data_IF_671077425573
#
_entry.id   IF_671077425573
#
_cell.length_a   1.000
_cell.length_b   1.000
_cell.length_c   1.000
_cell.angle_alpha   90.00
_cell.angle_beta   90.00
_cell.angle_gamma   90.00
#
_symmetry.space_group_name_H-M   'P 1'
#
loop_
_entity.id
_entity.type
_entity.pdbx_description
1 polymer ?
#
# COMPACT_ATOMS: atom_id res chain seq x y z
N UNK A 1 -0.74 41.08 30.03
CA UNK A 1 -1.54 40.99 31.48
C UNK A 1 -2.04 39.65 31.13
N UNK A 2 -2.19 38.92 31.98
CA UNK A 2 -3.35 37.84 32.09
C UNK A 2 -3.19 36.51 31.31
N UNK A 3 -2.87 35.75 31.54
CA UNK A 3 -3.10 34.13 31.16
C UNK A 3 -3.75 33.86 31.74
N UNK A 4 -4.97 32.98 30.89
CA UNK A 4 -6.33 32.01 31.49
C UNK A 4 -5.48 30.56 31.37
N UNK A 5 -5.32 30.26 32.39
CA UNK A 5 -5.12 28.35 32.33
C UNK A 5 -6.65 27.89 31.90
N UNK A 6 -6.82 27.19 31.45
CA UNK A 6 -8.04 26.29 32.03
C UNK A 6 -7.71 24.32 32.14
N UNK A 7 -7.92 24.60 33.51
CA UNK A 7 -7.42 23.26 34.28
C UNK A 7 -8.58 21.96 33.69
N UNK A 8 -9.11 21.34 32.65
CA UNK A 8 -10.15 20.42 32.77
C UNK A 8 -10.08 19.26 33.54
N UNK A 9 -10.57 19.11 35.35
CA UNK A 9 -10.18 17.51 35.74
C UNK A 9 -11.02 16.86 34.84
N UNK A 10 -10.65 15.34 34.28
CA UNK A 10 -11.15 14.66 33.86
C UNK A 10 -11.62 13.60 35.32
N UNK A 11 -13.01 13.51 35.76
CA UNK A 11 -13.21 12.75 37.14
C UNK A 11 -14.06 11.53 36.37
N UNK A 12 -12.80 10.59 36.52
CA UNK A 12 -12.73 8.85 36.72
C UNK A 12 -14.01 8.47 37.48
N UNK A 13 -15.15 8.45 37.26
CA UNK A 13 -16.17 7.66 37.90
C UNK A 13 -15.97 6.34 37.97
N UNK A 14 -15.38 5.54 38.81
CA UNK A 14 -15.32 3.89 39.33
C UNK A 14 -16.71 3.73 39.29
N UNK A 15 -17.12 2.57 38.22
CA UNK A 15 -18.11 1.66 38.27
C UNK A 15 -17.63 0.68 39.86
N UNK A 16 -18.57 0.56 40.11
CA UNK A 16 -18.29 -0.97 41.29
C UNK A 16 -19.28 -1.94 40.85
N UNK A 17 -18.32 -2.81 40.62
CA UNK A 17 -18.46 -3.92 39.72
C UNK A 17 -18.64 -5.23 40.75
N UNK A 18 -19.68 -5.30 42.12
CA UNK A 18 -19.89 -6.31 42.78
C UNK A 18 -20.94 -6.50 42.51
N UNK A 19 -21.78 -7.82 41.71
CA UNK A 19 -22.49 -8.52 41.53
C UNK A 19 -22.09 -9.51 41.12
N UNK A 20 -21.67 -10.85 41.32
CA UNK A 20 -21.70 -12.01 40.86
C UNK A 20 -20.42 -12.72 40.82
N UNK A 21 -20.85 -13.81 42.70
CA UNK A 21 -19.42 -14.83 42.82
C UNK A 21 -20.42 -16.49 41.74
N UNK A 22 -18.92 -16.16 41.15
CA UNK A 22 -19.51 -18.10 40.25
C UNK A 22 -18.83 -18.27 39.11
N UNK A 23 -18.43 -17.21 38.73
CA UNK A 23 -18.09 -17.33 36.78
C UNK A 23 -16.26 -17.32 36.90
N UNK A 24 -15.83 -18.16 36.21
CA UNK A 24 -14.06 -18.32 36.38
C UNK A 24 -13.77 -16.87 35.67
N UNK A 25 -12.25 -16.25 35.68
CA UNK A 25 -12.05 -15.37 35.04
C UNK A 25 -11.44 -15.35 33.92
N UNK A 26 -11.55 -16.57 33.36
CA UNK A 26 -11.17 -16.42 31.56
C UNK A 26 -13.26 -15.85 31.00
N UNK A 27 -14.02 -15.86 31.37
CA UNK A 27 -15.28 -16.09 31.24
C UNK A 27 -15.53 -14.43 31.42
N UNK A 28 -15.20 -13.95 32.19
CA UNK A 28 -15.31 -12.39 32.68
C UNK A 28 -14.93 -11.44 31.80
N UNK A 29 -13.82 -12.22 31.14
CA UNK A 29 -13.00 -10.99 29.75
C UNK A 29 -13.49 -11.34 28.47
N UNK A 30 -14.34 -12.36 27.78
CA UNK A 30 -15.16 -12.58 26.66
C UNK A 30 -16.35 -11.92 27.08
N UNK A 31 -17.04 -11.40 28.33
CA UNK A 31 -18.46 -11.09 28.17
C UNK A 31 -17.92 -9.55 28.51
N UNK A 32 -16.69 -8.39 28.91
CA UNK A 32 -16.36 -7.50 29.08
C UNK A 32 -16.16 -6.77 27.88
N UNK A 33 -16.20 -7.61 26.58
CA UNK A 33 -15.61 -7.58 25.48
C UNK A 33 -16.54 -7.21 24.48
N UNK A 34 -17.64 -8.10 24.51
CA UNK A 34 -19.04 -8.19 23.98
C UNK A 34 -19.80 -7.25 24.55
N UNK A 35 -19.86 -6.29 25.78
CA UNK A 35 -20.73 -5.62 26.26
C UNK A 35 -20.03 -4.36 25.66
N UNK A 36 -18.74 -3.85 25.77
CA UNK A 36 -18.43 -2.69 24.98
C UNK A 36 -18.87 -2.66 23.31
N UNK A 37 -19.04 -3.65 22.52
CA UNK A 37 -19.70 -3.57 21.12
C UNK A 37 -21.04 -3.32 21.21
N UNK A 38 -21.84 -3.13 21.97
CA UNK A 38 -23.30 -2.82 22.21
C UNK A 38 -23.82 -1.80 22.42
N UNK A 39 -22.94 -0.63 22.87
CA UNK A 39 -23.29 0.57 23.50
C UNK A 39 -23.19 1.61 22.59
N UNK A 40 -22.15 1.77 21.44
CA UNK A 40 -21.84 2.56 21.05
C UNK A 40 -23.03 2.84 19.52
N UNK A 41 -24.06 2.15 19.71
CA UNK A 41 -25.01 2.34 18.13
C UNK A 41 -26.17 3.54 18.62
N UNK A 42 -25.37 4.47 19.39
CA UNK A 42 -26.45 5.82 19.01
C UNK A 42 -25.11 7.44 18.82
N UNK A 43 -24.77 7.23 17.85
CA UNK A 43 -24.43 8.56 17.29
C UNK A 43 -24.48 8.43 16.03
N UNK A 44 -25.88 8.59 15.14
CA UNK A 44 -26.00 8.90 13.80
C UNK A 44 -25.46 10.42 13.61
N UNK A 45 -24.26 11.03 14.20
CA UNK A 45 -24.11 12.35 13.68
C UNK A 45 -24.05 12.03 11.74
N UNK A 46 -24.67 13.26 11.52
CA UNK A 46 -24.86 13.51 9.70
C UNK A 46 -23.87 14.43 9.82
N UNK A 47 -22.31 13.89 10.05
CA UNK A 47 -21.12 14.38 9.91
C UNK A 47 -20.87 13.56 8.39
N UNK A 48 -20.69 14.11 7.48
CA UNK A 48 -19.84 13.72 6.18
C UNK A 48 -18.21 13.31 7.00
N UNK A 49 -17.83 12.45 6.11
CA UNK A 49 -16.50 11.78 7.28
C UNK A 49 -15.77 12.86 6.38
N UNK A 50 -14.65 12.98 7.72
CA UNK A 50 -13.38 14.18 7.46
C UNK A 50 -12.88 14.12 5.64
N UNK A 51 -13.15 14.92 5.34
CA UNK A 51 -12.89 15.12 3.84
C UNK A 51 -11.14 14.86 3.96
N UNK A 52 -10.05 13.90 4.13
CA UNK A 52 -8.72 14.51 3.58
C UNK A 52 -8.65 14.90 2.73
N UNK A 53 -7.87 16.28 2.62
CA UNK A 53 -6.83 16.81 1.34
C UNK A 53 -6.49 16.18 0.98
N UNK A 54 -6.42 14.52 0.31
CA UNK A 54 -5.78 13.85 -0.20
C UNK A 54 -5.90 13.86 -2.22
N UNK A 55 -4.61 14.02 -2.22
CA UNK A 55 -4.93 14.06 -3.85
C UNK A 55 -5.93 12.71 -4.28
N UNK A 56 -6.57 12.66 -5.69
CA UNK A 56 -7.03 11.87 -5.80
C UNK A 56 -6.53 10.32 -6.62
N UNK A 57 -6.44 9.20 -6.08
CA UNK A 57 -5.20 8.50 -7.09
C UNK A 57 -6.25 8.43 -8.63
N UNK A 58 -5.12 8.56 -9.22
CA UNK A 58 -5.21 8.28 -10.82
C UNK A 58 -5.23 7.02 -10.89
N UNK A 59 -5.89 6.69 -12.03
CA UNK A 59 -5.55 5.14 -12.50
C UNK A 59 -4.28 4.50 -13.02
N UNK A 60 -3.70 3.76 -12.70
CA UNK A 60 -2.46 3.09 -12.82
C UNK A 60 -2.28 2.37 -14.36
N UNK A 61 -3.40 2.58 -15.16
CA UNK A 61 -3.48 1.94 -16.52
C UNK A 61 -2.73 2.44 -17.51
N UNK A 62 -1.51 1.75 -18.01
CA UNK A 62 -0.71 2.03 -19.33
C UNK A 62 -1.03 1.87 -20.48
N UNK A 63 -2.59 2.01 -20.70
CA UNK A 63 -3.31 1.52 -21.73
C UNK A 63 -3.07 -0.21 -22.74
N UNK A 64 -2.00 -0.54 -21.95
CA UNK A 64 -2.08 -1.73 -22.31
C UNK A 64 -2.95 -2.89 -21.38
N UNK A 65 -4.29 -3.23 -21.88
CA UNK A 65 -4.55 -4.33 -20.68
C UNK A 65 -4.67 -5.86 -21.05
N UNK A 66 -4.05 -6.63 -20.20
CA UNK A 66 -4.15 -7.89 -20.98
C UNK A 66 -5.20 -9.18 -19.78
N UNK A 67 -5.61 -8.08 -19.08
CA UNK A 67 -6.64 -8.76 -18.07
C UNK A 67 -8.03 -8.99 -19.29
N UNK A 68 -7.80 -8.43 -20.34
CA UNK A 68 -8.86 -8.61 -21.47
C UNK A 68 -8.70 -10.18 -22.44
N UNK A 69 -7.23 -10.75 -22.25
CA UNK A 69 -7.35 -11.82 -23.09
C UNK A 69 -7.19 -12.83 -22.20
N UNK A 70 -7.38 -12.91 -20.71
CA UNK A 70 -7.67 -13.47 -19.31
C UNK A 70 -6.82 -13.81 -18.77
N UNK A 71 -5.75 -12.78 -18.98
CA UNK A 71 -4.87 -12.83 -17.19
C UNK A 71 -5.74 -12.50 -16.24
N UNK A 72 -5.29 -13.13 -14.92
CA UNK A 72 -5.66 -12.80 -14.08
C UNK A 72 -5.19 -11.02 -13.13
N UNK A 73 -4.71 -11.47 -13.59
CA UNK A 73 -3.18 -9.78 -13.58
C UNK A 73 -2.85 -9.26 -13.90
N UNK A 74 -3.13 -8.03 -14.85
CA UNK A 74 -2.71 -7.43 -15.92
C UNK A 74 -1.26 -7.03 -16.16
N UNK A 75 -0.59 -7.46 -17.07
CA UNK A 75 0.94 -7.39 -17.10
C UNK A 75 1.25 -6.46 -17.05
N UNK A 76 0.62 -4.71 -17.49
CA UNK A 76 1.07 -3.66 -17.85
C UNK A 76 0.97 -2.80 -16.12
N UNK A 77 -0.36 -3.27 -15.46
CA UNK A 77 -0.46 -2.18 -14.32
C UNK A 77 -0.44 -3.07 -13.06
N UNK A 78 -0.16 -4.19 -13.36
CA UNK A 78 -0.22 -5.23 -12.16
C UNK A 78 -1.48 -5.29 -11.15
N UNK A 79 -2.45 -4.45 -11.72
CA UNK A 79 -4.05 -4.82 -10.76
C UNK A 79 -4.44 -6.34 -11.46
N UNK A 80 -5.46 -6.71 -10.18
CA UNK A 80 -6.25 -7.74 -10.66
C UNK A 80 -7.41 -7.47 -11.36
N UNK A 81 -7.91 -8.82 -12.15
CA UNK A 81 -9.06 -8.48 -13.06
C UNK A 81 -9.91 -7.77 -12.58
N UNK A 82 -10.68 -7.87 -11.24
CA UNK A 82 -11.59 -7.74 -11.05
C UNK A 82 -11.31 -5.92 -10.20
N UNK A 83 -10.27 -5.46 -10.22
CA UNK A 83 -10.33 -4.19 -9.80
C UNK A 83 -9.27 -3.71 -10.97
N UNK A 84 -9.56 -4.20 -12.06
CA UNK A 84 -9.61 -3.57 -13.50
C UNK A 84 -10.69 -3.12 -13.63
N UNK A 85 -11.81 -4.19 -13.75
CA UNK A 85 -13.14 -3.90 -13.89
C UNK A 85 -13.93 -2.93 -13.44
N UNK A 86 -13.65 -2.63 -12.02
CA UNK A 86 -14.33 -2.06 -10.98
C UNK A 86 -13.64 -1.11 -10.71
N UNK A 87 -12.28 -1.03 -11.14
CA UNK A 87 -11.92 0.35 -11.02
C UNK A 87 -12.59 1.90 -10.97
N UNK A 88 -13.67 2.35 -11.50
CA UNK A 88 -14.76 3.43 -11.61
C UNK A 88 -15.32 3.14 -10.90
N UNK A 89 -15.80 2.28 -10.31
CA UNK A 89 -16.98 2.33 -8.80
C UNK A 89 -16.13 2.17 -7.64
N UNK A 90 -14.56 1.98 -7.55
CA UNK A 90 -14.37 1.98 -6.66
C UNK A 90 -14.07 3.73 -5.78
N UNK A 91 -13.96 3.62 -3.84
CA UNK A 91 -14.11 4.93 -3.55
C UNK A 91 -12.53 5.13 -3.79
N UNK A 92 -11.93 6.13 -3.25
CA UNK A 92 -10.78 6.93 -3.13
C UNK A 92 -10.21 6.01 -1.98
N UNK A 93 -10.12 5.55 -0.86
CA UNK A 93 -9.79 4.79 -0.19
C UNK A 93 -9.42 3.36 -0.71
N UNK A 94 -10.14 2.63 -1.39
CA UNK A 94 -10.39 1.18 -2.09
C UNK A 94 -9.02 1.59 -3.15
N UNK A 95 -9.20 2.57 -4.00
CA UNK A 95 -7.82 2.85 -4.74
C UNK A 95 -6.81 2.92 -4.15
N UNK A 96 -6.95 3.73 -3.00
CA UNK A 96 -5.61 3.97 -2.41
C UNK A 96 -4.65 2.42 -2.12
N UNK A 97 -5.85 1.96 -1.40
CA UNK A 97 -5.32 0.34 -1.14
C UNK A 97 -4.70 -0.57 -2.11
N UNK A 98 -4.87 -0.23 -3.20
CA UNK A 98 -4.57 -1.24 -4.21
C UNK A 98 -3.38 -0.31 -5.23
N UNK A 99 -3.28 0.95 -4.82
CA UNK A 99 -2.15 1.79 -5.17
C UNK A 99 -0.79 1.56 -4.07
N UNK A 100 -1.17 1.57 -2.95
CA UNK A 100 -0.14 1.01 -2.01
C UNK A 100 0.11 -0.64 -1.83
N UNK A 101 -0.26 -1.06 -2.33
CA UNK A 101 0.03 -2.96 -2.81
C UNK A 101 0.52 -2.59 -4.05
N UNK A 102 0.59 -1.94 -5.09
CA UNK A 102 1.47 -1.68 -6.16
C UNK A 102 2.77 -1.65 -5.73
N UNK A 103 2.58 -0.35 -5.32
CA UNK A 103 3.68 0.39 -4.63
C UNK A 103 4.40 -0.08 -4.02
N UNK A 104 4.44 -1.23 -2.89
CA UNK A 104 4.92 -2.00 -2.03
C UNK A 104 5.90 -2.82 -2.78
N UNK A 105 4.67 -3.87 -3.70
CA UNK A 105 5.69 -4.53 -4.85
C UNK A 105 6.56 -4.06 -5.31
N UNK A 106 6.48 -3.29 -5.74
CA UNK A 106 7.35 -2.26 -7.03
C UNK A 106 8.38 -2.14 -6.18
N UNK A 107 8.20 -1.62 -5.40
CA UNK A 107 9.66 -1.63 -4.21
C UNK A 107 10.39 -2.50 -3.75
N UNK A 108 9.53 -3.88 -3.55
CA UNK A 108 10.55 -5.01 -2.92
C UNK A 108 11.18 -5.66 -4.38
N UNK A 109 10.48 -5.47 -5.31
CA UNK A 109 11.29 -6.32 -6.69
C UNK A 109 12.32 -5.05 -6.82
N UNK A 110 12.56 -3.76 -7.00
CA UNK A 110 13.56 -2.71 -6.69
C UNK A 110 15.19 -3.26 -5.98
N UNK A 111 13.68 -3.19 -4.44
CA UNK A 111 14.90 -3.03 -3.66
C UNK A 111 15.81 -4.58 -3.43
N UNK A 112 15.31 -5.39 -4.09
CA UNK A 112 16.15 -7.08 -4.70
C UNK A 112 17.20 -6.77 -5.47
N UNK A 113 17.27 -5.91 -6.03
CA UNK A 113 18.02 -5.30 -7.11
C UNK A 113 19.53 -4.60 -7.53
N UNK A 114 18.26 -3.09 -6.68
CA UNK A 114 18.77 -1.94 -6.31
C UNK A 114 19.31 -1.49 -5.35
N UNK A 115 19.77 -0.03 -4.79
CA UNK A 115 20.36 0.91 -3.67
C UNK A 115 19.92 1.75 -3.91
N UNK A 116 19.02 2.49 -3.16
CA UNK A 116 19.12 4.26 -3.34
C UNK A 116 20.29 4.17 -2.35
N UNK A 117 21.31 5.38 -2.42
CA UNK A 117 22.25 5.62 -1.97
C UNK A 117 22.14 7.32 -1.24
N UNK A 118 21.55 8.16 -2.32
CA UNK A 118 21.10 9.56 -2.05
C UNK A 118 19.95 9.30 -2.83
N UNK A 119 18.88 9.71 -1.48
CA UNK A 119 17.42 10.62 -2.19
C UNK A 119 17.22 11.23 -2.55
N UNK A 120 18.17 11.92 -2.29
CA UNK A 120 17.84 14.29 -2.69
C UNK A 120 18.04 14.10 -4.41
N UNK A 121 19.19 13.50 -4.30
CA UNK A 121 20.54 13.60 -6.08
C UNK A 121 19.03 12.63 -6.93
N UNK A 122 18.22 11.69 -6.47
CA UNK A 122 17.41 10.92 -6.85
C UNK A 122 16.57 11.76 -7.62
N UNK A 123 15.54 12.39 -6.56
CA UNK A 123 14.49 13.60 -6.37
C UNK A 123 14.79 14.67 -7.88
N UNK A 124 16.37 14.72 -7.33
CA UNK A 124 16.61 16.02 -8.19
C UNK A 124 16.77 15.73 -9.50
N UNK A 125 17.44 14.51 -10.35
CA UNK A 125 17.11 14.11 -11.25
C UNK A 125 16.19 13.70 -11.52
N UNK A 126 15.05 13.02 -11.16
CA UNK A 126 13.80 12.87 -11.90
C UNK A 126 12.83 14.30 -11.78
N UNK A 127 13.06 15.48 -10.96
CA UNK A 127 12.77 17.01 -11.15
C UNK A 127 13.19 17.38 -12.49
N UNK A 128 14.23 17.34 -12.60
CA UNK A 128 15.67 18.06 -13.20
C UNK A 128 14.86 17.03 -15.44
N UNK A 129 14.77 15.86 -15.18
CA UNK A 129 14.37 15.39 -16.01
C UNK A 129 13.46 15.43 -16.70
N UNK A 130 12.58 16.13 -15.72
CA UNK A 130 10.54 15.86 -16.17
C UNK A 130 10.02 14.49 -15.93
N UNK A 131 10.89 13.31 -15.20
CA UNK A 131 10.13 12.64 -15.06
C UNK A 131 9.28 12.46 -14.20
N UNK A 132 7.84 11.77 -14.41
CA UNK A 132 6.84 12.02 -13.61
C UNK A 132 6.92 11.06 -12.70
N UNK A 133 6.72 11.24 -11.48
CA UNK A 133 6.86 9.99 -10.11
C UNK A 133 5.52 10.30 -9.13
N UNK A 134 5.28 9.12 -8.26
CA UNK A 134 4.21 9.67 -7.05
C UNK A 134 5.40 9.91 -5.69
N UNK A 135 4.91 11.61 -5.56
CA UNK A 135 6.05 11.76 -4.21
C UNK A 135 5.36 10.63 -3.22
N UNK A 136 3.89 10.54 -3.09
CA UNK A 136 3.31 9.98 -2.18
C UNK A 136 4.02 8.86 -1.93
N UNK A 137 4.89 7.64 -2.45
CA UNK A 137 5.47 6.35 -2.68
C UNK A 137 6.61 6.57 -1.83
N UNK A 138 7.68 5.52 -2.04
CA UNK A 138 9.00 5.19 -1.87
C UNK A 138 9.55 5.69 -2.69
N UNK A 139 11.27 6.11 -2.40
CA UNK A 139 11.84 6.29 -3.47
C UNK A 139 11.74 5.11 -4.76
N UNK A 140 11.89 4.17 -4.41
CA UNK A 140 12.05 3.03 -5.50
C UNK A 140 10.77 3.35 -6.66
N UNK A 141 10.03 3.66 -5.94
CA UNK A 141 8.40 3.89 -7.24
C UNK A 141 9.30 5.03 -8.29
N UNK A 142 10.14 5.83 -7.50
CA UNK A 142 10.50 6.96 -8.39
C UNK A 142 11.80 6.37 -9.25
N UNK A 143 12.89 5.36 -8.62
CA UNK A 143 13.77 4.94 -9.49
C UNK A 143 12.85 4.23 -10.79
N UNK A 144 12.23 3.73 -10.63
CA UNK A 144 11.72 2.85 -11.65
C UNK A 144 11.06 3.76 -12.83
N UNK A 145 10.62 4.57 -12.48
CA UNK A 145 10.36 5.72 -13.35
C UNK A 145 11.56 5.92 -14.22
N UNK A 146 12.27 6.77 -13.78
CA UNK A 146 13.58 6.82 -14.16
C UNK A 146 14.52 6.36 -15.10
N UNK A 147 14.28 4.59 -14.54
CA UNK A 147 14.73 3.73 -15.10
C UNK A 147 13.23 3.36 -16.44
N UNK A 148 12.57 3.52 -16.48
CA UNK A 148 11.81 3.29 -17.72
C UNK A 148 11.60 4.49 -18.27
N UNK A 149 11.92 6.28 -18.49
CA UNK A 149 12.33 6.91 -18.46
C UNK A 149 13.44 7.06 -19.70
N UNK A 150 14.68 6.18 -19.10
CA UNK A 150 15.56 6.83 -19.36
C UNK A 150 16.87 5.38 -19.39
N UNK A 151 16.65 4.25 -18.91
CA UNK A 151 17.36 3.20 -18.96
C UNK A 151 18.76 3.30 -20.05
N UNK A 152 18.13 3.65 -21.44
CA UNK A 152 19.47 3.83 -22.05
C UNK A 152 20.64 4.96 -21.90
N UNK A 153 19.79 5.89 -21.39
CA UNK A 153 20.60 6.99 -21.39
C UNK A 153 21.50 7.45 -20.21
N UNK A 154 21.31 6.20 -19.27
CA UNK A 154 21.66 6.20 -18.17
C UNK A 154 23.43 5.27 -17.87
N UNK A 155 24.75 6.33 -18.10
CA UNK A 155 25.58 5.55 -18.64
C UNK A 155 26.49 5.26 -16.71
N UNK A 156 25.79 6.14 -15.75
CA UNK A 156 26.65 6.08 -14.55
C UNK A 156 25.64 6.03 -13.51
N UNK A 157 25.16 4.26 -12.63
CA UNK A 157 23.63 4.68 -11.81
C UNK A 157 24.15 5.58 -10.63
N UNK A 158 25.59 5.64 -10.13
CA UNK A 158 25.86 6.48 -8.88
C UNK A 158 25.45 8.14 -9.13
N UNK A 159 25.75 8.79 -10.56
CA UNK A 159 25.31 9.86 -10.58
C UNK A 159 23.82 10.53 -10.76
N UNK A 160 22.74 9.26 -10.65
CA UNK A 160 21.35 9.28 -10.21
C UNK A 160 21.03 9.22 -8.74
N UNK A 161 21.78 8.78 -7.50
CA UNK A 161 21.51 8.84 -6.69
C UNK A 161 21.32 7.00 -6.40
N UNK A 162 21.75 6.18 -6.73
CA UNK A 162 21.08 4.69 -6.78
C UNK A 162 22.45 3.74 -7.25
N UNK A 163 22.70 2.78 -6.77
CA UNK A 163 23.52 1.63 -7.63
C UNK A 163 23.01 0.16 -7.65
N UNK A 164 22.94 -0.68 -8.26
CA UNK A 164 22.83 -1.76 -9.11
C UNK A 164 23.94 -2.82 -8.05
N UNK A 165 22.79 -4.05 -7.19
CA UNK A 165 23.50 -4.92 -6.58
C UNK A 165 24.35 -5.72 -7.24
N UNK A 166 25.95 -6.13 -6.73
CA UNK A 166 26.18 -7.31 -7.40
C UNK A 166 26.30 -7.94 -8.21
N UNK A 167 25.12 -9.33 -7.79
CA UNK A 167 24.20 -10.14 -8.33
C UNK A 167 23.59 -9.82 -9.33
N UNK A 168 23.40 -8.66 -9.83
CA UNK A 168 22.91 -7.89 -11.34
C UNK A 168 23.32 -7.06 -11.85
N UNK A 169 24.88 -7.00 -11.39
CA UNK A 169 25.91 -5.74 -12.36
C UNK A 169 26.63 -6.04 -13.57
N UNK A 170 26.09 -7.68 -14.34
CA UNK A 170 26.36 -7.97 -15.49
C UNK A 170 25.41 -7.64 -16.89
N UNK A 171 24.24 -6.84 -16.11
CA UNK A 171 23.19 -6.68 -16.78
C UNK A 171 23.06 -5.15 -17.17
N UNK A 172 22.42 -4.73 -18.43
CA UNK A 172 22.32 -3.46 -18.83
C UNK A 172 20.87 -3.24 -18.20
N UNK A 173 20.98 -1.65 -17.75
CA UNK A 173 19.68 -0.53 -17.14
C UNK A 173 18.50 -1.17 -17.67
N UNK A 174 18.58 -1.30 -19.15
CA UNK A 174 17.07 -1.86 -19.66
C UNK A 174 16.91 -3.15 -19.37
N UNK A 175 17.82 -4.35 -19.43
CA UNK A 175 17.40 -5.53 -18.59
C UNK A 175 17.16 -5.95 -17.45
N UNK A 176 18.04 -4.31 -16.80
CA UNK A 176 17.62 -4.69 -15.32
C UNK A 176 16.11 -3.92 -14.80
N UNK A 177 15.73 -2.82 -15.91
CA UNK A 177 14.38 -2.48 -15.65
C UNK A 177 13.28 -3.71 -16.10
N UNK A 178 13.60 -4.40 -16.84
CA UNK A 178 12.74 -5.37 -17.59
C UNK A 178 12.56 -6.62 -16.59
N UNK A 179 13.69 -6.59 -16.21
CA UNK A 179 13.70 -8.24 -14.86
C UNK A 179 12.91 -7.15 -13.53
N UNK A 180 12.62 -6.09 -13.08
CA UNK A 180 12.04 -5.59 -11.94
C UNK A 180 10.62 -5.58 -12.55
N UNK A 181 10.37 -5.22 -13.75
CA UNK A 181 8.67 -5.70 -14.03
C UNK A 181 8.28 -6.75 -14.41
N UNK A 182 9.34 -7.85 -14.57
CA UNK A 182 8.90 -9.26 -14.30
C UNK A 182 8.66 -9.52 -13.30
N UNK A 183 9.14 -9.14 -12.06
CA UNK A 183 9.66 -9.48 -10.55
C UNK A 183 8.07 -8.58 -10.32
N UNK A 184 7.82 -7.90 -10.48
CA UNK A 184 6.44 -6.85 -9.79
C UNK A 184 5.45 -7.86 -10.37
N UNK A 185 5.66 -7.99 -11.41
CA UNK A 185 4.14 -9.02 -12.74
C UNK A 185 4.22 -10.28 -11.38
N UNK A 186 5.17 -11.21 -11.29
CA UNK A 186 5.13 -12.70 -10.57
C UNK A 186 4.71 -12.20 -8.93
N UNK A 187 5.49 -11.18 -8.38
CA UNK A 187 5.04 -11.22 -6.67
C UNK A 187 3.16 -10.96 -6.77
N UNK A 188 2.72 -9.85 -7.80
CA UNK A 188 1.51 -9.65 -7.89
C UNK A 188 0.83 -11.03 -8.23
N UNK A 189 0.99 -11.46 -9.34
CA UNK A 189 0.56 -12.81 -9.49
C UNK A 189 0.53 -14.32 -8.54
N UNK A 190 1.79 -14.39 -7.65
CA UNK A 190 1.59 -15.23 -6.56
C UNK A 190 0.65 -14.52 -5.45
N UNK A 191 0.49 -13.70 -5.04
CA UNK A 191 -0.60 -12.72 -3.79
C UNK A 191 -2.24 -13.16 -4.66
N UNK A 192 -2.09 -12.62 -5.76
CA UNK A 192 -3.42 -13.15 -6.51
C UNK A 192 -3.57 -14.42 -6.13
N UNK A 193 -2.97 -15.34 -6.19
CA UNK A 193 -3.14 -16.93 -6.21
C UNK A 193 -3.31 -17.17 -5.07
N UNK A 194 -2.40 -17.32 -3.87
CA UNK A 194 -2.28 -17.41 -2.68
C UNK A 194 -3.53 -17.02 -1.86
N UNK A 195 -4.25 -15.43 -2.60
CA UNK A 195 -5.11 -14.91 -1.59
C UNK A 195 -6.82 -14.57 -1.93
N UNK A 196 -6.87 -15.23 -3.36
CA UNK A 196 -8.03 -15.09 -4.09
C UNK A 196 -8.57 -15.51 -5.37
N UNK A 197 -7.31 -16.77 -5.40
CA UNK A 197 -7.40 -18.06 -6.53
C UNK A 197 -8.07 -19.40 -6.29
N UNK A 198 -7.71 -19.34 -4.68
CA UNK A 198 -7.73 -20.57 -3.47
C UNK A 198 -8.67 -19.64 -2.59
N UNK A 199 -10.23 -20.22 -2.56
CA UNK A 199 -11.20 -19.79 -1.84
C UNK A 199 -11.68 -20.83 -1.21
N UNK A 200 -11.50 -22.03 -1.39
CA UNK A 200 -11.87 -23.17 -0.99
C UNK A 200 -10.65 -23.83 0.08
N UNK A 201 -9.54 -23.35 0.55
CA UNK A 201 -8.42 -23.57 1.66
C UNK A 201 -9.15 -23.11 2.80
N UNK A 202 -9.91 -22.25 2.93
CA UNK A 202 -10.51 -21.41 3.79
C UNK A 202 -11.93 -22.24 4.45
N UNK A 203 -12.39 -22.52 3.70
CA UNK A 203 -13.61 -23.53 4.12
C UNK A 203 -13.72 -24.78 4.57
N UNK A 204 -12.24 -25.48 4.31
CA UNK A 204 -12.00 -27.12 5.16
C UNK A 204 -11.93 -26.78 6.85
N UNK A 205 -11.17 -25.63 6.94
CA UNK A 205 -11.08 -25.36 8.87
C UNK A 205 -12.21 -25.64 9.40
N UNK A 206 -13.56 -25.00 8.63
CA UNK A 206 -14.84 -24.92 9.22
C UNK A 206 -15.70 -26.07 9.17
N UNK A 207 -15.10 -27.33 9.03
CA UNK A 207 -15.60 -28.49 9.33
C UNK A 207 -15.03 -29.51 10.34
#
# INVERSE_FOLDING_TARGET
>A
MRALAFKGRLALRRANYSLCPGLSTAIRSILCIHAMFILDSRVMSTGNPPQTNLKPIKTPCIGVCSTGIGDSVCRGCKRFSHEVIHWNGYTQDEKRFVDQRLSKFLSQACAHKCTVIDRELLKWQLDTQLVRYNDEHDEYGGLFQLLKAGASQISDPSKYGFRVHPSWADLSLIELRDKIDEDFWVLSTAHYDRYLATPDLFEEVQR
#
